data_IF_314568396240
#
_entry.id   IF_314568396240
#
_cell.length_a   1.000
_cell.length_b   1.000
_cell.length_c   1.000
_cell.angle_alpha   90.00
_cell.angle_beta   90.00
_cell.angle_gamma   90.00
#
_symmetry.space_group_name_H-M   'P 1'
#
loop_
_entity.id
_entity.type
_entity.pdbx_description
1 polymer ?
#
# COMPACT_ATOMS: atom_id res chain seq x y z
N UNK A 1 -17.55 -17.61 -13.35
CA UNK A 1 -18.18 -16.26 -13.03
C UNK A 1 -18.66 -16.00 -14.77
N UNK A 2 -19.61 -15.08 -14.73
CA UNK A 2 -20.47 -14.83 -15.74
C UNK A 2 -19.98 -14.06 -16.75
N UNK A 3 -19.69 -14.28 -18.23
CA UNK A 3 -19.18 -13.51 -19.46
C UNK A 3 -20.32 -12.67 -19.82
N UNK A 4 -21.63 -13.11 -19.61
CA UNK A 4 -23.05 -11.78 -19.55
C UNK A 4 -22.64 -10.05 -18.98
N UNK A 5 -22.20 -10.69 -17.50
CA UNK A 5 -22.28 -9.79 -16.44
C UNK A 5 -21.26 -8.33 -16.91
N UNK A 6 -19.83 -9.40 -17.57
CA UNK A 6 -18.63 -8.89 -17.93
C UNK A 6 -19.26 -7.90 -19.36
N UNK A 7 -19.73 -8.12 -20.14
CA UNK A 7 -20.27 -7.50 -21.30
C UNK A 7 -21.04 -6.60 -21.04
N UNK A 8 -22.43 -6.45 -19.77
CA UNK A 8 -23.10 -5.37 -19.63
C UNK A 8 -22.30 -4.54 -18.43
N UNK A 9 -21.17 -5.14 -18.15
CA UNK A 9 -19.91 -3.58 -17.11
C UNK A 9 -19.65 -2.92 -18.44
N UNK A 10 -18.36 -3.78 -19.38
CA UNK A 10 -18.11 -3.40 -20.41
C UNK A 10 -19.29 -2.08 -21.70
N UNK A 11 -20.25 -2.55 -21.57
CA UNK A 11 -21.13 -1.73 -22.28
C UNK A 11 -21.18 -0.34 -21.68
N UNK A 12 -22.04 -0.22 -20.13
CA UNK A 12 -21.98 0.46 -19.17
C UNK A 12 -20.88 1.29 -18.90
N UNK A 13 -20.19 1.18 -19.06
CA UNK A 13 -18.42 1.82 -18.83
C UNK A 13 -18.17 2.68 -20.15
N UNK A 14 -18.35 2.17 -21.56
CA UNK A 14 -18.17 2.88 -22.92
C UNK A 14 -19.36 3.90 -22.89
N UNK A 15 -20.67 3.22 -22.54
CA UNK A 15 -21.78 4.27 -22.76
C UNK A 15 -21.98 5.82 -22.18
N UNK A 16 -21.34 5.32 -20.68
CA UNK A 16 -21.78 6.82 -19.55
C UNK A 16 -20.55 6.95 -18.46
N UNK A 17 -19.05 6.19 -19.09
CA UNK A 17 -17.66 6.43 -18.31
C UNK A 17 -18.25 7.00 -16.91
N UNK A 18 -17.54 7.51 -16.32
CA UNK A 18 -17.44 8.20 -15.38
C UNK A 18 -18.38 8.29 -14.57
N UNK A 19 -19.13 8.94 -15.15
CA UNK A 19 -21.16 9.14 -14.53
C UNK A 19 -21.36 7.67 -14.21
N UNK A 20 -21.00 6.46 -14.22
CA UNK A 20 -21.29 5.67 -14.06
C UNK A 20 -20.80 4.72 -12.84
N UNK A 21 -19.64 4.59 -12.93
CA UNK A 21 -18.13 4.19 -11.53
C UNK A 21 -18.16 5.13 -10.61
N UNK A 22 -18.22 6.35 -11.00
CA UNK A 22 -18.36 7.34 -9.52
C UNK A 22 -19.17 7.12 -8.81
N UNK A 23 -20.13 6.11 -8.58
CA UNK A 23 -21.07 5.91 -7.85
C UNK A 23 -21.09 4.11 -7.52
N UNK A 24 -21.30 3.69 -6.59
CA UNK A 24 -20.78 2.28 -6.06
C UNK A 24 -22.79 1.74 -6.39
N UNK A 25 -23.85 2.84 -5.75
CA UNK A 25 -24.85 2.60 -6.19
C UNK A 25 -25.91 2.86 -6.99
N UNK A 26 -25.00 3.70 -7.65
CA UNK A 26 -25.60 3.86 -9.29
C UNK A 26 -24.99 2.27 -10.14
N UNK A 27 -23.93 1.79 -9.80
CA UNK A 27 -23.62 0.83 -10.26
C UNK A 27 -24.47 -0.61 -10.51
N UNK A 28 -24.42 -0.45 -8.73
CA UNK A 28 -25.44 -1.70 -8.52
C UNK A 28 -26.94 -1.66 -8.77
N UNK A 29 -27.55 -0.53 -9.11
CA UNK A 29 -28.69 -0.46 -9.80
C UNK A 29 -28.59 -0.52 -11.38
N UNK A 30 -27.47 -0.08 -12.10
CA UNK A 30 -27.83 -0.24 -13.65
C UNK A 30 -27.69 -1.93 -13.67
N UNK A 31 -26.10 -2.39 -13.17
CA UNK A 31 -26.16 -3.90 -13.24
C UNK A 31 -27.17 -4.60 -13.09
N UNK A 32 -28.37 -4.31 -12.05
CA UNK A 32 -29.46 -5.16 -11.27
C UNK A 32 -30.14 -5.19 -12.17
N UNK A 33 -30.46 -4.12 -13.06
CA UNK A 33 -31.42 -3.81 -14.10
C UNK A 33 -31.05 -4.80 -15.29
N UNK A 34 -29.75 -4.64 -15.66
CA UNK A 34 -29.47 -5.72 -17.29
C UNK A 34 -29.21 -7.10 -16.86
N UNK A 35 -28.91 -7.43 -15.96
CA UNK A 35 -28.09 -9.09 -15.33
C UNK A 35 -28.42 -9.39 -14.14
N UNK A 36 -29.43 -9.13 -13.36
CA UNK A 36 -29.99 -8.96 -12.03
C UNK A 36 -30.06 -10.69 -11.97
N UNK A 37 -29.68 -11.40 -12.40
CA UNK A 37 -29.90 -13.39 -12.20
C UNK A 37 -28.51 -13.19 -11.83
N UNK A 38 -27.70 -12.23 -11.48
CA UNK A 38 -26.52 -12.47 -11.32
C UNK A 38 -25.80 -11.47 -9.84
N UNK A 39 -26.43 -12.18 -8.77
CA UNK A 39 -26.16 -10.73 -7.65
C UNK A 39 -24.75 -11.14 -6.61
N UNK A 40 -24.01 -12.07 -6.89
CA UNK A 40 -22.67 -12.42 -6.28
C UNK A 40 -21.73 -11.54 -7.43
N UNK A 41 -21.83 -11.71 -8.34
CA UNK A 41 -21.31 -10.92 -9.56
C UNK A 41 -21.23 -9.29 -9.59
N UNK A 42 -22.35 -9.06 -8.89
CA UNK A 42 -22.71 -7.79 -9.03
C UNK A 42 -22.22 -7.18 -7.91
N UNK A 43 -22.15 -7.79 -6.49
CA UNK A 43 -21.95 -7.66 -5.57
C UNK A 43 -20.47 -7.61 -5.20
N UNK A 44 -19.63 -8.14 -6.34
CA UNK A 44 -18.11 -8.17 -6.22
C UNK A 44 -17.70 -6.73 -7.15
N UNK A 45 -18.43 -6.54 -8.14
CA UNK A 45 -18.22 -5.38 -8.70
C UNK A 45 -18.58 -4.19 -8.31
N UNK A 46 -19.56 -3.91 -7.27
CA UNK A 46 -19.94 -2.99 -6.74
C UNK A 46 -18.95 -2.93 -5.45
N UNK A 47 -18.39 -4.05 -4.98
CA UNK A 47 -17.46 -3.75 -3.81
C UNK A 47 -15.88 -3.19 -4.31
N UNK A 48 -15.80 -3.99 -6.17
CA UNK A 48 -14.50 -3.53 -6.45
C UNK A 48 -14.28 -1.40 -6.37
N UNK A 49 -15.81 -0.71 -6.77
CA UNK A 49 -15.94 0.48 -6.64
C UNK A 49 -15.43 0.93 -5.26
N UNK A 50 -16.39 0.44 -4.40
CA UNK A 50 -16.28 0.79 -3.09
C UNK A 50 -14.64 0.99 -2.12
N UNK A 51 -13.96 0.03 -2.79
CA UNK A 51 -12.65 -0.41 -2.45
C UNK A 51 -11.67 0.70 -3.31
N UNK A 52 -12.22 1.15 -3.81
CA UNK A 52 -11.21 2.33 -5.01
C UNK A 52 -10.47 1.82 -6.20
N UNK A 53 -10.93 0.40 -6.32
CA UNK A 53 -10.54 -0.16 -7.41
C UNK A 53 -10.30 0.74 -8.78
N UNK A 54 -11.41 1.10 -9.57
CA UNK A 54 -11.97 1.56 -10.48
C UNK A 54 -10.60 3.25 -10.48
N UNK A 55 -10.96 3.78 -9.46
CA UNK A 55 -9.88 5.40 -9.07
C UNK A 55 -8.09 4.52 -9.69
N UNK A 56 -7.92 3.53 -8.89
CA UNK A 56 -6.49 2.54 -9.00
C UNK A 56 -6.02 2.38 -10.35
N UNK A 57 -7.33 1.65 -11.06
CA UNK A 57 -6.78 1.39 -12.34
C UNK A 57 -6.96 2.20 -13.48
N UNK A 58 -7.74 3.68 -13.07
CA UNK A 58 -7.57 4.53 -14.48
C UNK A 58 -6.06 5.09 -14.42
N UNK A 59 -5.60 5.19 -13.08
CA UNK A 59 -3.98 5.94 -12.91
C UNK A 59 -2.87 4.81 -13.32
N UNK A 60 -3.27 3.49 -13.00
CA UNK A 60 -2.25 2.70 -13.66
C UNK A 60 -1.56 2.74 -14.95
N UNK A 61 -0.14 2.59 -15.13
CA UNK A 61 0.11 2.50 -16.44
C UNK A 61 -0.10 1.45 -17.31
N UNK A 62 -0.36 1.59 -18.23
CA UNK A 62 -0.76 0.10 -19.30
C UNK A 62 -0.28 -1.22 -18.98
N UNK A 63 1.49 -0.69 -18.67
CA UNK A 63 2.59 -2.14 -18.66
C UNK A 63 2.28 -2.71 -17.42
N UNK A 64 1.93 -1.87 -16.07
CA UNK A 64 1.96 -2.74 -14.89
C UNK A 64 0.30 -2.78 -14.35
N UNK A 65 -0.31 -3.09 -15.04
CA UNK A 65 -2.23 -3.62 -15.09
C UNK A 65 -1.99 -4.70 -13.99
N UNK A 66 -1.08 -5.71 -14.84
CA UNK A 66 -1.57 -7.25 -14.68
C UNK A 66 -0.83 -7.38 -13.13
N UNK A 67 0.22 -6.50 -12.80
CA UNK A 67 0.77 -6.41 -11.30
C UNK A 67 -0.39 -5.73 -10.22
N UNK A 68 -0.83 -4.68 -10.80
CA UNK A 68 -2.06 -3.98 -9.63
C UNK A 68 -3.40 -4.95 -10.12
N UNK A 69 -4.20 -5.69 -11.04
CA UNK A 69 -4.77 -6.42 -10.56
C UNK A 69 -4.66 -7.47 -9.13
N UNK A 70 -3.64 -8.11 -9.15
CA UNK A 70 -2.91 -8.76 -7.60
C UNK A 70 -3.21 -8.22 -6.71
N UNK A 71 -2.50 -7.15 -6.27
CA UNK A 71 -2.38 -5.83 -5.35
C UNK A 71 -4.32 -5.58 -5.18
N UNK A 72 -4.98 -5.27 -6.13
CA UNK A 72 -6.20 -4.49 -5.34
C UNK A 72 -7.63 -5.40 -5.54
N UNK A 73 -6.91 -6.76 -5.63
CA UNK A 73 -7.52 -8.11 -5.58
C UNK A 73 -7.61 -8.49 -3.80
N UNK A 74 -6.12 -8.40 -3.69
CA UNK A 74 -5.85 -8.95 -2.18
C UNK A 74 -6.88 -7.42 -1.61
N UNK A 75 -7.11 -6.13 -1.27
CA UNK A 75 -7.11 -4.96 -1.20
C UNK A 75 -8.91 -6.05 -0.97
N UNK A 76 -9.76 -5.87 -1.91
CA UNK A 76 -11.04 -5.97 -1.84
C UNK A 76 -11.07 -7.71 -0.84
N UNK A 77 -10.31 -8.27 -0.91
CA UNK A 77 -10.11 -9.51 0.28
C UNK A 77 -10.11 -8.89 2.10
N UNK A 78 -9.04 -8.36 1.64
CA UNK A 78 -8.37 -8.01 2.99
C UNK A 78 -9.35 -7.17 3.94
N UNK A 79 -9.73 -6.09 2.82
CA UNK A 79 -10.84 -4.54 3.70
C UNK A 79 -11.70 -5.28 3.32
N UNK A 80 -12.78 -5.44 2.54
CA UNK A 80 -13.94 -5.75 2.24
C UNK A 80 -14.50 -7.34 2.57
N UNK A 81 -13.20 -8.22 3.20
CA UNK A 81 -13.91 -9.65 3.19
C UNK A 81 -14.61 -10.17 2.41
N UNK A 82 -14.23 -9.83 0.85
CA UNK A 82 -14.50 -10.07 -0.38
C UNK A 82 -13.99 -11.98 -0.51
N UNK A 83 -14.92 -12.47 -1.52
CA UNK A 83 -14.25 -14.04 -1.85
C UNK A 83 -13.55 -13.69 -2.55
N UNK A 84 -11.83 -14.42 -2.27
CA UNK A 84 -10.73 -14.42 -3.44
C UNK A 84 -10.83 -14.50 -4.76
N UNK A 85 -11.85 -15.69 -5.39
CA UNK A 85 -12.05 -15.74 -6.74
C UNK A 85 -13.02 -14.21 -6.93
N UNK A 86 -13.85 -14.44 -6.75
CA UNK A 86 -14.79 -12.82 -6.66
C UNK A 86 -13.96 -11.73 -7.17
N UNK A 87 -13.00 -11.56 -5.51
CA UNK A 87 -12.22 -10.42 -5.92
C UNK A 87 -11.10 -10.30 -7.01
N UNK A 88 -10.76 -11.36 -7.47
CA UNK A 88 -9.89 -11.33 -8.60
C UNK A 88 -10.56 -10.83 -9.71
N UNK A 89 -11.29 -11.72 -10.47
CA UNK A 89 -12.35 -11.58 -11.53
C UNK A 89 -12.95 -10.60 -11.06
N UNK A 90 -13.54 -9.51 -10.24
CA UNK A 90 -14.16 -8.34 -10.08
C UNK A 90 -13.23 -7.16 -10.67
N UNK A 91 -12.00 -6.83 -10.23
CA UNK A 91 -10.51 -6.50 -10.76
C UNK A 91 -10.52 -6.58 -11.96
N UNK A 92 -10.21 -7.88 -12.59
CA UNK A 92 -10.11 -8.06 -14.20
C UNK A 92 -10.80 -7.62 -14.68
N UNK A 93 -12.25 -7.94 -14.42
CA UNK A 93 -13.28 -7.43 -15.16
C UNK A 93 -13.45 -5.52 -15.16
N UNK A 94 -13.38 -5.69 -14.63
CA UNK A 94 -12.81 -3.64 -14.71
C UNK A 94 -11.53 -3.18 -14.85
N UNK A 95 -10.64 -3.93 -15.27
CA UNK A 95 -9.52 -3.49 -16.10
C UNK A 95 -9.66 -3.50 -17.70
N UNK A 96 -10.11 -4.33 -17.63
CA UNK A 96 -11.09 -4.81 -19.51
C UNK A 96 -11.90 -4.29 -19.39
N UNK A 97 -12.83 -3.56 -19.08
CA UNK A 97 -14.25 -2.34 -19.57
C UNK A 97 -13.43 -1.29 -18.98
N UNK A 98 -12.69 -0.82 -18.52
CA UNK A 98 -11.71 0.74 -18.63
C UNK A 98 -10.68 0.16 -19.94
N UNK A 99 -10.25 -0.80 -19.63
CA UNK A 99 -9.20 -0.97 -21.34
C UNK A 99 -9.82 -0.55 -22.58
N UNK A 100 -10.93 -1.33 -22.72
CA UNK A 100 -12.04 -1.13 -24.12
C UNK A 100 -12.19 0.08 -23.94
N UNK A 101 -12.47 1.17 -23.01
CA UNK A 101 -13.45 2.23 -23.40
C UNK A 101 -12.28 3.29 -23.72
N UNK A 102 -10.49 2.49 -23.62
CA UNK A 102 -9.93 4.02 -23.91
C UNK A 102 -9.88 3.81 -25.42
N UNK A 103 -9.69 5.06 -26.10
CA UNK A 103 -9.07 5.64 -27.18
C UNK A 103 -8.10 4.81 -27.73
N UNK A 104 -7.88 3.97 -28.63
CA UNK A 104 -6.73 3.55 -29.42
C UNK A 104 -5.40 4.93 -29.02
N UNK A 105 -4.45 4.74 -28.78
CA UNK A 105 -3.13 5.86 -28.44
C UNK A 105 -3.18 6.01 -30.12
N UNK A 106 -3.17 7.22 -29.91
CA UNK A 106 -3.25 8.04 -31.81
C UNK A 106 -1.67 7.79 -32.19
N UNK A 107 -1.61 6.92 -33.83
CA UNK A 107 -0.18 6.87 -33.92
C UNK A 107 0.68 7.97 -34.07
N UNK A 108 1.63 7.52 -33.33
CA UNK A 108 3.23 8.43 -33.51
C UNK A 108 3.13 9.12 -34.45
N UNK A 109 3.56 10.49 -33.85
CA UNK A 109 3.36 11.37 -35.44
C UNK A 109 5.17 10.38 -36.03
N UNK A 110 5.41 10.31 -37.46
CA UNK A 110 6.00 9.91 -38.44
C UNK A 110 7.59 10.50 -37.60
N UNK A 111 8.41 9.86 -37.99
CA UNK A 111 9.81 10.42 -37.12
C UNK A 111 9.95 11.20 -38.54
N UNK A 112 10.64 12.89 -38.19
CA UNK A 112 11.11 13.64 -38.86
C UNK A 112 12.11 13.11 -39.80
N UNK A 113 11.89 13.37 -41.33
CA UNK A 113 12.54 13.12 -42.64
C UNK A 113 13.99 13.02 -41.82
N UNK A 114 15.18 12.32 -42.47
CA UNK A 114 16.60 12.47 -42.49
C UNK A 114 17.24 13.54 -42.46
N UNK A 115 17.97 14.13 -42.03
CA UNK A 115 18.34 15.33 -42.26
C UNK A 115 19.61 14.54 -43.15
N UNK A 116 19.91 15.32 -44.12
CA UNK A 116 21.08 15.24 -44.82
C UNK A 116 22.51 15.17 -44.37
N UNK A 117 23.28 13.81 -44.56
CA UNK A 117 24.27 13.83 -43.86
C UNK A 117 24.86 14.93 -44.79
N UNK A 118 25.07 16.40 -43.95
CA UNK A 118 26.74 17.07 -44.30
C UNK A 118 28.10 16.03 -44.28
N UNK A 119 28.71 16.31 -45.58
CA UNK A 119 29.93 15.47 -45.42
C UNK A 119 31.00 16.43 -44.19
N UNK A 120 31.59 15.95 -43.20
CA UNK A 120 32.02 16.43 -42.24
C UNK A 120 34.02 16.44 -42.93
N UNK A 121 34.83 17.56 -42.92
CA UNK A 121 36.29 17.65 -43.77
C UNK A 121 36.86 16.99 -42.36
N UNK A 122 38.62 16.90 -42.66
CA UNK A 122 39.53 16.11 -41.94
C UNK A 122 39.48 16.46 -40.95
N UNK A 123 39.86 15.68 -39.51
CA UNK A 123 40.46 15.88 -38.15
C UNK A 123 41.46 16.76 -38.27
N UNK A 124 41.53 17.80 -38.23
CA UNK A 124 43.46 18.41 -37.54
C UNK A 124 43.35 18.53 -36.18
N UNK A 125 44.58 18.08 -36.07
CA UNK A 125 44.92 18.33 -34.82
C UNK A 125 45.35 19.97 -34.07
N UNK A 126 44.39 20.36 -32.95
CA UNK A 126 44.87 21.10 -31.90
C UNK A 126 44.83 21.11 -30.57
N UNK A 127 46.13 21.58 -29.72
CA UNK A 127 46.39 21.01 -28.43
C UNK A 127 45.27 21.81 -27.64
N UNK A 128 45.08 21.65 -26.44
CA UNK A 128 43.86 22.39 -25.50
C UNK A 128 44.82 23.70 -24.73
N UNK A 129 44.49 24.59 -24.62
CA UNK A 129 44.42 25.99 -23.89
C UNK A 129 43.33 26.23 -22.61
N UNK A 130 43.80 25.95 -21.26
CA UNK A 130 43.61 26.86 -20.44
C UNK A 130 42.11 27.45 -19.74
N UNK A 131 41.77 27.31 -18.33
CA UNK A 131 41.15 27.69 -17.70
C UNK A 131 41.30 29.36 -17.39
N UNK A 132 40.37 30.23 -17.76
CA UNK A 132 40.17 31.46 -17.00
C UNK A 132 38.62 31.65 -17.55
N UNK A 133 38.32 31.55 -16.13
CA UNK A 133 37.96 32.96 -14.89
C UNK A 133 36.72 33.24 -14.73
N UNK A 134 36.14 32.85 -13.40
CA UNK A 134 35.43 33.48 -12.91
C UNK A 134 34.48 34.63 -13.45
N UNK A 135 33.48 34.80 -12.91
CA UNK A 135 32.26 35.83 -12.96
C UNK A 135 31.05 35.21 -12.23
N UNK A 136 30.67 36.00 -11.30
CA UNK A 136 30.11 35.84 -9.70
C UNK A 136 29.06 37.00 -9.81
N UNK A 137 27.75 36.48 -9.23
CA UNK A 137 26.85 37.48 -8.44
C UNK A 137 25.79 37.94 -9.60
N UNK A 138 24.27 38.64 -8.98
CA UNK A 138 23.89 38.76 -7.77
C UNK A 138 22.36 37.41 -7.84
N UNK A 139 21.78 37.61 -6.81
CA UNK A 139 20.64 37.55 -6.37
C UNK A 139 20.41 39.08 -5.89
N UNK A 140 18.64 39.07 -6.35
CA UNK A 140 18.04 39.91 -4.84
C UNK A 140 16.72 39.62 -5.10
N UNK A 141 15.79 38.99 -3.93
CA UNK A 141 14.87 39.51 -3.53
C UNK A 141 13.64 39.53 -4.70
N UNK A 142 12.41 38.73 -4.60
CA UNK A 142 10.92 39.48 -4.66
C UNK A 142 10.38 38.27 -3.69
N UNK A 143 9.52 38.58 -2.14
CA UNK A 143 8.67 38.49 -1.80
C UNK A 143 7.23 38.17 -2.59
N UNK A 144 6.88 36.86 -2.12
CA UNK A 144 5.22 37.36 -1.33
C UNK A 144 4.61 35.60 -1.34
N UNK A 145 4.27 35.07 -0.22
CA UNK A 145 3.12 33.96 -0.07
C UNK A 145 4.40 32.67 -0.25
N UNK A 146 4.40 32.07 0.80
CA UNK A 146 3.15 31.44 2.02
C UNK A 146 2.99 30.12 1.25
N UNK A 147 3.49 29.08 1.48
CA UNK A 147 2.97 27.70 1.84
C UNK A 147 4.00 26.67 1.41
N UNK A 148 4.34 25.72 2.29
CA UNK A 148 4.45 23.96 2.43
C UNK A 148 5.77 23.87 2.34
N UNK A 149 6.63 23.41 2.98
CA UNK A 149 7.47 22.84 2.76
C UNK A 149 7.18 21.39 2.49
N UNK A 150 7.30 21.21 1.11
CA UNK A 150 7.21 19.60 0.36
C UNK A 150 8.11 19.70 -0.41
N UNK A 151 9.18 18.64 -0.11
CA UNK A 151 10.71 18.64 -1.18
C UNK A 151 11.93 18.09 -0.49
N UNK A 152 11.50 17.13 -0.13
CA UNK A 152 13.00 16.27 0.48
C UNK A 152 12.14 14.53 0.80
N UNK A 153 11.87 13.44 -0.36
CA UNK A 153 12.66 12.74 -0.13
C UNK A 153 12.42 11.85 -1.79
N UNK A 154 12.59 12.05 -2.79
CA UNK A 154 12.49 11.47 -3.81
C UNK A 154 14.09 11.04 -5.00
N UNK A 155 15.15 10.85 -4.12
CA UNK A 155 16.14 9.86 -4.68
C UNK A 155 17.07 9.10 -3.93
N UNK A 156 16.94 8.21 -3.43
CA UNK A 156 18.04 6.90 -3.46
C UNK A 156 17.08 5.72 -3.52
N UNK A 157 16.91 5.17 -4.89
CA UNK A 157 16.68 3.83 -5.39
C UNK A 157 17.44 3.31 -6.54
N UNK A 158 18.54 3.06 -6.38
CA UNK A 158 19.00 2.40 -7.50
C UNK A 158 20.64 1.41 -7.40
N UNK A 159 20.43 0.38 -7.25
CA UNK A 159 21.88 -0.62 -7.21
C UNK A 159 21.93 -1.11 -6.16
N UNK A 160 21.85 -2.44 -5.93
CA UNK A 160 22.41 -3.98 -5.86
C UNK A 160 21.80 -4.97 -6.10
N UNK A 161 21.12 -5.30 -7.35
CA UNK A 161 21.61 -6.92 -7.62
C UNK A 161 23.13 -7.22 -8.00
N UNK A 162 23.11 -8.75 -8.07
CA UNK A 162 24.35 -9.12 -8.17
C UNK A 162 25.46 -8.94 -6.98
N UNK A 163 25.75 -10.51 -6.03
CA UNK A 163 26.35 -11.26 -5.54
C UNK A 163 25.45 -12.38 -4.99
N UNK A 164 25.03 -13.19 -6.03
CA UNK A 164 24.78 -14.74 -5.26
C UNK A 164 26.50 -15.06 -4.21
N UNK A 165 26.51 -16.18 -3.63
CA UNK A 165 27.34 -17.15 -3.43
C UNK A 165 26.53 -18.14 -2.80
N UNK A 166 26.90 -19.39 -3.62
CA UNK A 166 26.60 -20.51 -2.76
C UNK A 166 27.12 -21.15 -1.94
N UNK A 167 26.34 -21.93 -0.84
CA UNK A 167 26.51 -22.64 0.22
C UNK A 167 25.90 -24.35 0.28
N UNK A 168 26.25 -25.51 -0.32
CA UNK A 168 26.11 -26.83 -0.26
C UNK A 168 26.05 -27.42 0.93
N UNK A 169 25.43 -28.29 1.57
CA UNK A 169 26.09 -29.68 1.90
C UNK A 169 25.23 -30.10 2.70
N UNK A 170 24.74 -31.65 2.40
CA UNK A 170 24.81 -32.48 3.52
C UNK A 170 23.69 -32.87 4.82
N UNK A 171 23.33 -33.85 4.01
CA UNK A 171 22.69 -35.40 3.78
C UNK A 171 22.49 -35.89 5.53
N UNK A 172 21.29 -36.91 5.37
CA UNK A 172 21.47 -37.93 6.34
C UNK A 172 19.21 -38.25 6.47
N UNK A 173 19.05 -39.16 5.68
CA UNK A 173 18.01 -40.42 6.24
C UNK A 173 18.03 -40.99 6.75
N UNK A 174 16.67 -40.90 7.59
CA UNK A 174 16.33 -41.67 8.61
C UNK A 174 15.32 -42.63 9.39
N UNK A 175 14.33 -43.35 8.82
CA UNK A 175 12.71 -42.97 9.03
C UNK A 175 13.09 -44.26 10.57
N UNK A 176 12.27 -43.98 11.34
CA UNK A 176 10.95 -44.58 12.69
C UNK A 176 11.44 -45.59 13.29
N UNK A 177 11.13 -45.95 14.19
CA UNK A 177 9.55 -45.42 14.82
C UNK A 177 9.96 -45.81 16.40
N UNK A 178 8.99 -45.40 17.68
CA UNK A 178 8.81 -45.38 19.30
C UNK A 178 8.71 -46.67 19.54
N UNK A 179 8.92 -46.74 21.34
CA UNK A 179 7.83 -46.56 21.95
C UNK A 179 7.65 -45.54 23.44
N UNK A 180 6.49 -45.10 23.58
CA UNK A 180 6.16 -44.11 24.29
C UNK A 180 6.83 -44.60 26.06
N UNK A 181 7.64 -43.20 26.69
CA UNK A 181 7.66 -43.79 28.69
C UNK A 181 7.35 -42.63 28.77
N UNK A 182 6.05 -42.15 29.40
CA UNK A 182 5.64 -41.10 30.15
C UNK A 182 6.79 -41.03 31.41
N UNK A 183 6.81 -39.89 31.30
CA UNK A 183 7.88 -39.43 32.62
C UNK A 183 7.58 -37.20 32.50
N UNK A 184 6.79 -37.06 33.39
CA UNK A 184 6.75 -35.77 33.64
C UNK A 184 7.88 -34.69 33.88
N UNK A 185 7.99 -34.14 32.98
CA UNK A 185 9.41 -33.50 33.46
C UNK A 185 9.10 -31.86 33.12
N UNK A 186 8.63 -30.87 34.44
CA UNK A 186 8.45 -30.02 34.29
C UNK A 186 9.54 -29.04 33.74
N UNK A 187 9.43 -28.68 32.31
CA UNK A 187 10.67 -27.90 31.81
C UNK A 187 10.02 -26.64 32.31
N UNK A 188 10.43 -25.92 33.13
CA UNK A 188 10.29 -24.30 33.46
C UNK A 188 11.72 -23.90 33.12
N UNK A 189 11.83 -23.72 31.15
CA UNK A 189 13.12 -23.04 30.57
C UNK A 189 12.73 -21.53 31.35
N UNK A 190 13.09 -20.66 31.71
CA UNK A 190 13.17 -19.04 32.18
C UNK A 190 12.93 -18.61 30.72
N UNK A 191 11.60 -18.52 30.36
CA UNK A 191 11.20 -17.48 29.50
C UNK A 191 11.90 -15.86 29.28
N UNK A 192 13.21 -15.67 29.35
CA UNK A 192 13.31 -14.57 29.41
C UNK A 192 12.44 -13.64 28.08
N UNK A 193 11.06 -13.26 29.13
CA UNK A 193 9.91 -12.27 27.32
C UNK A 193 10.80 -10.89 27.81
N UNK A 194 11.14 -10.80 26.26
CA UNK A 194 11.49 -9.32 25.66
C UNK A 194 10.81 -8.34 26.28
N UNK A 195 11.12 -7.00 26.52
CA UNK A 195 11.25 -5.88 27.05
C UNK A 195 9.33 -5.48 26.08
N UNK A 196 8.54 -4.92 26.65
CA UNK A 196 7.38 -4.36 26.18
C UNK A 196 7.63 -3.21 25.05
N UNK A 197 7.08 -3.25 23.99
CA UNK A 197 7.58 -2.42 23.28
C UNK A 197 5.95 -1.18 23.48
N UNK A 198 6.63 0.17 23.94
CA UNK A 198 5.80 1.28 24.24
C UNK A 198 6.53 2.66 23.74
N UNK A 199 5.14 3.40 23.64
CA UNK A 199 5.48 4.51 22.97
C UNK A 199 6.38 5.57 23.61
N UNK A 200 7.48 6.01 23.25
CA UNK A 200 8.60 6.97 24.08
C UNK A 200 8.32 7.84 24.64
N UNK A 201 8.53 8.38 26.16
CA UNK A 201 7.96 9.02 26.64
C UNK A 201 8.48 10.48 25.69
N UNK A 202 7.27 11.21 26.15
CA UNK A 202 7.29 12.85 25.48
C UNK A 202 7.31 13.07 23.69
N UNK A 203 6.83 12.25 23.82
CA UNK A 203 6.54 11.85 22.10
C UNK A 203 4.96 11.93 22.24
N UNK A 204 4.08 12.93 21.42
CA UNK A 204 2.77 14.11 21.62
C UNK A 204 2.07 13.32 20.34
N UNK A 205 1.20 12.36 21.14
CA UNK A 205 0.41 12.00 19.55
C UNK A 205 -0.80 12.69 19.64
N UNK A 206 -1.88 13.25 18.53
CA UNK A 206 -2.91 12.75 18.29
C UNK A 206 -4.30 11.78 19.06
N UNK A 207 -4.97 12.10 19.59
CA UNK A 207 -5.87 11.35 20.11
C UNK A 207 -7.27 12.42 20.27
N UNK A 208 -8.13 11.11 20.96
CA UNK A 208 -9.74 11.69 20.70
C UNK A 208 -10.60 10.14 20.97
N UNK A 209 -11.61 10.26 19.83
CA UNK A 209 -12.87 9.32 20.06
C UNK A 209 -12.42 7.91 19.42
N UNK A 210 -11.10 8.37 18.52
CA UNK A 210 -10.36 6.77 18.29
C UNK A 210 -9.14 7.35 17.82
N UNK A 211 -7.96 6.09 18.59
CA UNK A 211 -7.05 6.51 18.65
C UNK A 211 -6.44 4.78 18.23
N UNK A 212 -5.26 4.49 17.12
CA UNK A 212 -4.53 3.47 16.91
C UNK A 212 -3.19 4.28 16.94
N UNK A 213 -2.30 3.35 18.20
CA UNK A 213 -1.04 3.27 17.42
C UNK A 213 -0.26 2.21 17.39
N UNK A 214 0.93 2.13 16.75
CA UNK A 214 1.62 1.05 16.32
C UNK A 214 3.22 1.18 16.94
N UNK A 215 3.61 0.36 17.52
CA UNK A 215 4.81 0.44 17.79
C UNK A 215 5.67 -0.73 17.83
N UNK A 216 6.63 -0.31 17.17
CA UNK A 216 8.04 -1.58 16.72
C UNK A 216 9.35 -0.85 17.30
N UNK A 217 10.85 -1.77 17.36
CA UNK A 217 11.72 -1.48 17.64
C UNK A 217 13.03 -1.97 17.18
N UNK A 218 12.50 -2.31 15.85
CA UNK A 218 13.93 -2.92 14.75
C UNK A 218 13.56 -2.24 13.38
N UNK A 219 14.94 -2.19 12.36
CA UNK A 219 14.80 -1.69 11.22
C UNK A 219 14.05 -1.67 10.18
N UNK A 220 12.68 -2.65 10.39
CA UNK A 220 11.98 -3.01 9.31
C UNK A 220 10.84 -1.75 9.50
N UNK A 221 10.33 -1.30 7.87
CA UNK A 221 9.62 -0.80 7.67
C UNK A 221 8.21 -1.14 8.18
N UNK A 222 7.41 -0.51 9.13
CA UNK A 222 6.12 -0.84 9.23
C UNK A 222 5.07 -0.15 9.32
N UNK A 223 4.26 -0.40 8.48
CA UNK A 223 2.94 0.57 7.87
C UNK A 223 2.16 0.52 9.14
N UNK A 224 1.33 1.19 9.50
CA UNK A 224 0.03 0.74 10.20
C UNK A 224 -1.13 1.55 8.94
N UNK A 225 -1.95 0.55 8.92
CA UNK A 225 -3.32 0.52 8.21
C UNK A 225 -4.27 0.79 8.94
N UNK A 226 -5.32 1.57 8.93
CA UNK A 226 -6.38 1.76 9.46
C UNK A 226 -7.35 2.13 8.12
N UNK A 227 -8.56 1.44 8.17
CA UNK A 227 -9.63 1.88 7.58
C UNK A 227 -10.92 1.92 8.34
N UNK A 228 -11.84 3.18 7.73
CA UNK A 228 -13.04 3.47 8.52
C UNK A 228 -14.46 3.34 8.04
N UNK A 229 -15.30 3.20 8.64
CA UNK A 229 -16.37 2.83 8.44
C UNK A 229 -17.06 3.13 7.17
N UNK A 230 -16.08 4.43 6.29
CA UNK A 230 -16.36 4.66 5.31
C UNK A 230 -15.92 3.94 3.57
N UNK A 231 -15.06 3.11 4.40
CA UNK A 231 -14.15 2.48 3.77
C UNK A 231 -12.92 3.29 3.38
N UNK A 232 -12.56 4.37 3.80
CA UNK A 232 -11.43 4.71 3.65
C UNK A 232 -10.56 4.31 4.27
N UNK A 233 -8.72 4.14 3.79
CA UNK A 233 -7.91 3.61 3.93
C UNK A 233 -6.46 4.55 4.25
N UNK A 234 -6.89 4.69 5.72
CA UNK A 234 -5.75 5.50 6.30
C UNK A 234 -4.31 5.01 6.38
N UNK A 235 -3.35 5.25 5.65
CA UNK A 235 -1.66 4.82 5.90
C UNK A 235 -0.46 5.98 5.17
N UNK A 236 0.33 5.68 5.26
CA UNK A 236 1.46 6.71 4.83
C UNK A 236 1.06 7.75 3.35
N UNK A 237 0.87 6.78 2.65
CA UNK A 237 0.66 7.93 0.88
C UNK A 237 -1.23 8.47 1.04
N UNK A 238 -1.90 7.68 2.17
CA UNK A 238 -3.31 8.48 2.60
C UNK A 238 -3.16 8.63 3.94
N UNK A 239 -2.73 9.79 4.46
CA UNK A 239 -2.59 9.96 5.62
C UNK A 239 -4.07 10.71 6.02
N UNK A 240 -5.08 10.75 5.08
CA UNK A 240 -6.34 11.59 6.04
C UNK A 240 -7.20 10.63 5.64
N UNK A 241 -8.37 10.84 6.23
CA UNK A 241 -9.99 10.51 5.78
C UNK A 241 -10.74 11.82 5.41
N UNK A 242 -11.77 11.25 4.94
CA UNK A 242 -12.91 12.51 4.70
C UNK A 242 -13.49 12.21 5.77
N UNK A 243 -13.72 11.31 6.74
CA UNK A 243 -14.47 10.87 7.71
C UNK A 243 -13.83 11.95 9.03
N UNK A 244 -12.28 12.59 8.93
CA UNK A 244 -11.65 13.47 10.01
C UNK A 244 -10.51 12.62 10.73
N UNK A 245 -10.48 11.61 9.87
CA UNK A 245 -9.41 10.85 10.60
C UNK A 245 -7.74 11.14 10.01
N UNK A 246 -6.83 11.22 10.66
CA UNK A 246 -5.69 11.63 10.54
C UNK A 246 -4.60 10.64 10.74
N UNK A 247 -2.97 10.06 9.91
CA UNK A 247 -2.14 9.69 10.15
C UNK A 247 -1.49 11.15 10.78
N UNK A 248 -0.83 10.61 11.74
CA UNK A 248 -0.02 12.41 12.50
C UNK A 248 1.36 12.23 13.11
N UNK A 249 1.53 10.77 12.91
CA UNK A 249 2.93 10.01 13.54
C UNK A 249 3.19 9.28 12.58
N UNK A 250 4.22 9.36 11.76
CA UNK A 250 4.41 8.31 11.16
C UNK A 250 6.50 7.92 10.92
N UNK A 251 6.85 6.92 11.35
CA UNK A 251 8.26 6.92 11.75
C UNK A 251 8.59 5.96 10.57
N UNK A 252 9.11 6.45 9.02
CA UNK A 252 10.54 5.72 8.50
C UNK A 252 11.59 5.10 8.87
N UNK A 253 11.11 3.43 9.08
CA UNK A 253 12.24 2.50 9.77
C UNK A 253 12.67 2.29 8.63
N UNK A 254 14.17 2.34 8.84
CA UNK A 254 15.55 1.38 7.71
C UNK A 254 16.31 0.58 8.43
N UNK A 255 16.88 -0.03 7.50
CA UNK A 255 18.09 -1.35 8.40
C UNK A 255 19.04 -0.47 9.17
N UNK A 256 19.50 0.47 8.76
CA UNK A 256 20.88 1.04 9.49
C UNK A 256 19.74 1.36 11.14
N UNK A 257 18.31 2.06 10.88
CA UNK A 257 17.93 2.77 11.78
C UNK A 257 17.65 1.58 13.30
N UNK A 258 17.68 2.56 14.74
CA UNK A 258 17.89 1.49 15.62
C UNK A 258 16.85 2.48 16.56
N UNK A 259 16.31 1.51 17.80
CA UNK A 259 15.51 2.58 18.84
C UNK A 259 14.24 1.90 18.55
N UNK A 260 13.07 2.78 19.13
CA UNK A 260 11.37 2.43 18.73
C UNK A 260 11.08 3.31 18.03
N UNK A 261 10.12 3.08 17.39
CA UNK A 261 9.54 3.86 16.14
C UNK A 261 7.82 3.61 16.15
N UNK A 262 7.54 4.54 15.94
CA UNK A 262 6.03 4.70 16.35
C UNK A 262 4.92 5.01 15.18
N UNK A 263 4.04 4.69 14.85
CA UNK A 263 3.37 5.21 14.10
C UNK A 263 1.74 5.38 14.65
N UNK A 264 0.66 6.33 14.18
CA UNK A 264 -0.30 6.87 15.13
C UNK A 264 -1.66 7.41 14.46
N UNK A 265 -2.71 6.78 14.36
CA UNK A 265 -3.97 7.12 13.39
C UNK A 265 -5.11 7.60 14.50
N UNK A 266 -5.41 8.84 14.63
CA UNK A 266 -6.55 9.02 15.25
C UNK A 266 -7.92 9.89 14.78
N UNK A 267 -9.07 10.08 15.55
CA UNK A 267 -9.94 10.76 15.23
C UNK A 267 -10.11 11.71 16.57
N UNK A 268 -10.52 13.06 16.12
CA UNK A 268 -10.47 14.08 17.51
C UNK A 268 -11.91 13.07 18.35
N UNK A 269 -12.16 13.93 19.51
CA UNK A 269 -13.51 13.83 20.05
C UNK A 269 -14.50 14.73 19.21
N UNK A 270 -15.51 13.49 19.09
CA UNK A 270 -16.98 14.10 18.59
C UNK A 270 -16.60 13.76 17.16
N UNK A 271 -15.78 13.36 16.55
CA UNK A 271 -15.01 13.25 14.93
C UNK A 271 -15.02 11.99 14.72
N UNK A 272 -15.13 11.20 15.42
CA UNK A 272 -15.46 9.50 14.87
C UNK A 272 -16.38 9.01 14.57
N UNK A 273 -16.56 8.52 12.83
CA UNK A 273 -17.52 8.42 12.79
C UNK A 273 -18.28 7.12 13.15
N UNK A 274 -19.77 6.58 13.55
CA UNK A 274 -20.06 5.25 13.96
C UNK A 274 -19.86 4.34 13.14
N UNK A 275 -19.61 3.29 13.41
CA UNK A 275 -19.57 1.97 12.74
C UNK A 275 -17.96 1.11 13.07
N UNK A 276 -17.62 0.28 11.66
CA UNK A 276 -16.63 -0.61 11.90
C UNK A 276 -15.47 0.00 11.35
N UNK A 277 -14.25 -0.01 12.21
CA UNK A 277 -12.91 0.10 11.93
C UNK A 277 -12.19 -0.91 11.57
N UNK A 278 -11.19 -1.39 10.98
CA UNK A 278 -10.37 -2.89 10.34
C UNK A 278 -8.92 -1.58 10.46
N UNK A 279 -7.96 -2.48 11.56
CA UNK A 279 -6.71 -2.43 11.19
C UNK A 279 -5.80 -3.44 11.49
N UNK A 280 -4.51 -3.37 10.68
CA UNK A 280 -3.31 -4.13 9.88
C UNK A 280 -2.35 -3.49 10.02
N UNK A 281 -1.12 -4.49 10.18
CA UNK A 281 0.68 -3.82 10.23
C UNK A 281 0.91 -4.43 8.64
N UNK A 282 1.75 -3.80 8.08
CA UNK A 282 2.20 -4.18 6.69
C UNK A 282 3.92 -4.23 7.16
N UNK A 283 4.78 -4.78 6.64
CA UNK A 283 6.16 -4.85 6.59
C UNK A 283 6.47 -4.38 5.25
N UNK A 284 6.55 -2.75 5.24
CA UNK A 284 6.62 -2.33 3.52
C UNK A 284 8.05 -2.45 3.07
N UNK A 285 9.21 -2.06 3.86
CA UNK A 285 10.41 -2.77 3.20
C UNK A 285 10.97 -3.23 4.40
N UNK A 286 11.27 -4.63 4.19
CA UNK A 286 12.10 -5.13 4.91
C UNK A 286 13.75 -5.71 4.94
N UNK A 287 13.73 -5.61 6.43
CA UNK A 287 15.48 -5.84 6.32
C UNK A 287 15.87 -7.52 6.77
N UNK A 288 14.95 -8.32 6.69
CA UNK A 288 14.83 -9.86 5.76
C UNK A 288 14.49 -10.54 7.15
N UNK A 289 14.59 -9.98 8.21
CA UNK A 289 13.57 -10.48 9.25
C UNK A 289 12.65 -10.22 10.21
N UNK A 290 11.48 -11.16 10.59
CA UNK A 290 10.56 -10.70 11.09
C UNK A 290 10.50 -9.56 12.41
N UNK A 291 9.36 -8.72 12.15
CA UNK A 291 9.56 -7.81 13.00
C UNK A 291 8.42 -8.04 14.23
N UNK A 292 8.71 -7.54 15.39
CA UNK A 292 7.94 -7.60 16.94
C UNK A 292 7.17 -5.91 16.68
N UNK A 293 5.71 -6.35 16.98
CA UNK A 293 5.00 -5.29 17.12
C UNK A 293 4.69 -5.50 18.32
N UNK A 294 3.57 -3.99 18.47
CA UNK A 294 2.37 -4.02 19.63
C UNK A 294 1.40 -3.11 19.40
N UNK A 295 0.65 -3.21 19.33
CA UNK A 295 -0.79 -2.38 18.32
C UNK A 295 -1.80 -2.18 19.79
N UNK A 296 -2.10 -1.05 20.19
CA UNK A 296 -3.14 -0.46 20.53
C UNK A 296 -4.10 0.58 19.80
N UNK A 297 -5.58 0.09 19.86
CA UNK A 297 -6.50 0.72 19.67
C UNK A 297 -7.15 1.33 20.92
N UNK A 298 -8.11 2.25 20.39
CA UNK A 298 -8.68 2.72 22.05
C UNK A 298 -10.10 3.29 20.83
N UNK A 299 -11.56 2.86 21.19
CA UNK A 299 -12.83 3.80 20.74
C UNK A 299 -13.18 4.44 22.04
N UNK A 300 -13.55 5.65 22.00
CA UNK A 300 -13.53 6.48 23.11
C UNK A 300 -12.67 6.46 24.44
N UNK A 301 -13.47 6.04 25.22
CA UNK A 301 -12.72 5.92 26.80
C UNK A 301 -11.98 4.47 26.73
N UNK A 302 -12.44 3.53 25.74
CA UNK A 302 -12.38 1.86 25.98
C UNK A 302 -11.15 1.89 25.14
N UNK A 303 -9.66 1.06 25.46
CA UNK A 303 -9.30 0.12 24.82
C UNK A 303 -10.31 -0.96 24.09
N UNK A 304 -10.08 -0.99 22.61
CA UNK A 304 -11.02 -1.77 21.79
C UNK A 304 -10.09 -2.73 21.40
N UNK A 305 -8.61 -2.65 20.95
CA UNK A 305 -7.90 -3.62 20.60
C UNK A 305 -6.42 -3.48 21.70
N UNK A 306 -6.03 -4.62 22.59
CA UNK A 306 -4.22 -4.40 22.36
C UNK A 306 -3.71 -5.49 22.13
N UNK A 307 -3.07 -5.74 21.48
CA UNK A 307 -1.98 -6.72 20.76
C UNK A 307 -1.66 -6.85 20.67
N UNK A 308 -0.31 -7.68 20.46
CA UNK A 308 1.19 -7.53 20.33
C UNK A 308 1.23 -8.92 19.09
N UNK A 309 2.70 -9.01 18.61
CA UNK A 309 3.13 -10.18 18.02
C UNK A 309 3.93 -10.04 16.83
N UNK A 310 4.37 -10.43 15.72
CA UNK A 310 5.66 -10.80 15.03
C UNK A 310 4.57 -10.39 13.50
N UNK A 311 5.02 -9.31 12.43
CA UNK A 311 4.74 -9.36 10.98
C UNK A 311 6.12 -10.21 10.33
N UNK A 312 5.49 -10.97 9.33
CA UNK A 312 6.51 -12.02 8.78
C UNK A 312 7.94 -11.16 8.23
N UNK A 313 9.48 -11.62 7.66
CA UNK A 313 10.13 -11.49 6.88
C UNK A 313 10.24 -11.06 6.14
N UNK A 314 9.17 -10.64 4.99
CA UNK A 314 9.37 -10.23 3.39
C UNK A 314 8.70 -9.25 3.44
N UNK A 315 8.85 -8.49 2.77
CA UNK A 315 8.31 -6.89 1.93
C UNK A 315 6.28 -7.66 1.72
N UNK A 316 5.73 -7.23 1.97
CA UNK A 316 4.19 -7.04 1.76
C UNK A 316 3.34 -7.90 3.25
N UNK A 317 4.62 -8.48 3.72
CA UNK A 317 3.87 -9.63 5.00
C UNK A 317 2.79 -8.73 6.08
N UNK A 318 1.88 -8.65 5.89
CA UNK A 318 0.74 -8.64 7.10
C UNK A 318 0.21 -9.17 8.19
N UNK A 319 -0.35 -8.38 9.55
CA UNK A 319 -0.90 -8.91 10.76
C UNK A 319 -2.23 -9.99 9.98
N UNK A 320 -3.06 -10.28 10.55
CA UNK A 320 -4.23 -10.53 10.29
C UNK A 320 -5.35 -9.43 10.14
N UNK A 321 -6.42 -8.90 10.08
CA UNK A 321 -7.13 -7.75 10.25
C UNK A 321 -7.56 -8.15 11.40
N UNK A 322 -7.86 -6.61 12.07
CA UNK A 322 -8.28 -6.94 13.46
C UNK A 322 -8.88 -5.52 13.47
N UNK A 323 -10.84 -5.83 13.93
CA UNK A 323 -11.40 -5.30 13.76
C UNK A 323 -12.05 -4.67 15.32
N UNK A 324 -12.74 -3.31 15.19
CA UNK A 324 -13.88 -3.33 16.42
C UNK A 324 -14.77 -1.81 16.18
N UNK A 325 -15.02 -1.36 16.97
CA UNK A 325 -16.26 -0.77 16.39
C UNK A 325 -16.66 0.19 17.28
N UNK A 326 -17.31 1.59 16.85
CA UNK A 326 -17.63 3.08 17.59
C UNK A 326 -19.37 2.38 17.45
N UNK A 327 -19.79 3.49 18.18
CA UNK A 327 -20.98 3.29 18.32
C UNK A 327 -21.36 5.21 18.82
#
# INVERSE_FOLDING_TARGET
MNEEVRAALAALVQSEGDAFYGDAARVEAQLGERVGDHPSEIAALVTAVRAGVVTELLDVKPGLREIAVGHLAGRMVRIFGADPDAAHWAVESWAQALGAAQPAPAPAPAPPPPVPAVDNPPTGRYPPPERKGRFSIPWPWVAFGGAAVLGLIALVVLVKLITGLTGSDSGGGGEAPSPSTTIASRSTTPTTQAAPLTVPPGLNLGTGDVQITLVWADGNDLDLHVIDPSGTEIYFSNPKSPTGGTLDHDDTAGCATTGTHVENVFWPTGGAPPGRYRVFVKNYSSCGAPSRYSLNATAKTNVAISSSGTVGAHEGDQTPVSEFSVS
#
